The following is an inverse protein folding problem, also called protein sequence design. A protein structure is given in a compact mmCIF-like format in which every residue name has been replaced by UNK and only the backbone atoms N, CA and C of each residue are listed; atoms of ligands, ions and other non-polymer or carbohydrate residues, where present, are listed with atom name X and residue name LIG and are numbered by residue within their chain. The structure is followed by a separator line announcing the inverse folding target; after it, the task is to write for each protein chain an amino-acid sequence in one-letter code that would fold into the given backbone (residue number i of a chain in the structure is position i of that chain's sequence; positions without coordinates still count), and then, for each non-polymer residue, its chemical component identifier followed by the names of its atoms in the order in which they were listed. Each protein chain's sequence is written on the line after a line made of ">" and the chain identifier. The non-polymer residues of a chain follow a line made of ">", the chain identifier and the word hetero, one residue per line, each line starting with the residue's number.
data_IF_589757164824
#
_entry.id   IF_589757164824
#
_cell.length_a   1.000
_cell.length_b   1.000
_cell.length_c   1.000
_cell.angle_alpha   90.00
_cell.angle_beta   90.00
_cell.angle_gamma   90.00
#
_symmetry.space_group_name_H-M   'P 1'
#
loop_
_entity.id
_entity.type
_entity.pdbx_description
1 polymer ?
#
# COMPACT_ATOMS: atom_id res chain seq x y z
N UNK A 1 25.79 2.15 5.48
CA UNK A 1 25.45 1.96 4.67
C UNK A 1 23.93 2.30 4.79
N UNK A 2 23.30 1.57 3.98
CA UNK A 2 21.53 1.35 4.42
C UNK A 2 21.33 0.84 6.05
N UNK A 3 20.13 1.59 6.64
CA UNK A 3 20.12 1.17 7.78
C UNK A 3 18.60 1.62 8.48
N UNK A 4 17.67 1.97 7.25
CA UNK A 4 16.53 1.92 6.67
C UNK A 4 16.21 0.60 7.01
N UNK A 5 16.79 -0.59 7.72
CA UNK A 5 16.93 -1.94 7.69
C UNK A 5 16.72 -2.58 8.59
N UNK A 6 15.59 -2.97 9.46
CA UNK A 6 15.46 -3.95 9.80
C UNK A 6 14.60 -4.82 8.62
N UNK A 7 15.11 -6.16 8.57
CA UNK A 7 14.75 -6.93 7.28
C UNK A 7 14.05 -7.97 7.06
N UNK A 8 12.70 -7.66 7.13
CA UNK A 8 12.02 -8.40 6.57
C UNK A 8 11.12 -7.35 5.58
N UNK A 9 12.03 -6.05 5.10
CA UNK A 9 11.74 -5.16 4.50
C UNK A 9 11.26 -4.32 3.05
N UNK A 10 9.88 -4.87 2.61
CA UNK A 10 9.45 -4.73 1.73
C UNK A 10 8.70 -2.70 2.50
N UNK A 11 8.97 -1.64 1.97
CA UNK A 11 8.31 -0.63 2.45
C UNK A 11 8.22 0.46 1.44
N UNK A 12 7.92 1.76 2.16
CA UNK A 12 7.89 2.88 1.74
C UNK A 12 8.93 4.12 2.06
N UNK A 13 9.64 4.27 1.34
CA UNK A 13 10.73 5.18 1.48
C UNK A 13 10.68 6.73 0.66
N UNK A 14 11.30 7.69 1.25
CA UNK A 14 10.54 9.28 0.99
C UNK A 14 11.51 9.97 1.47
N UNK A 15 12.40 10.89 0.39
CA UNK A 15 13.40 11.85 0.77
C UNK A 15 12.94 12.87 0.01
N UNK A 16 13.47 14.22 1.00
CA UNK A 16 13.35 15.59 0.38
C UNK A 16 14.45 15.87 -0.86
N UNK A 17 14.00 16.59 -1.89
CA UNK A 17 14.71 16.49 -3.29
C UNK A 17 15.87 17.29 -3.24
N UNK A 18 16.09 17.91 -2.19
CA UNK A 18 17.77 18.06 -2.10
C UNK A 18 18.59 17.02 -1.32
N UNK A 19 18.17 15.71 -1.57
CA UNK A 19 19.02 14.41 -1.56
C UNK A 19 18.82 14.24 0.70
N UNK A 20 18.30 14.62 1.20
CA UNK A 20 18.45 14.92 2.92
C UNK A 20 17.18 14.50 3.21
N UNK A 21 17.19 13.80 4.37
CA UNK A 21 16.19 13.19 5.27
C UNK A 21 15.60 11.97 4.42
N UNK A 22 16.30 11.01 4.27
CA UNK A 22 15.78 9.66 3.75
C UNK A 22 14.88 9.15 5.00
N UNK A 23 13.48 8.30 4.78
CA UNK A 23 13.18 7.90 6.12
C UNK A 23 11.70 7.24 5.13
N UNK A 24 11.64 5.84 6.28
CA UNK A 24 10.77 5.13 6.22
C UNK A 24 9.49 5.50 6.53
N UNK A 25 8.87 4.94 6.35
CA UNK A 25 6.78 5.16 6.16
C UNK A 25 6.17 3.99 6.97
N UNK A 26 5.67 4.49 8.24
CA UNK A 26 5.06 3.10 8.47
C UNK A 26 3.90 3.12 8.58
N UNK A 27 3.00 1.89 8.07
CA UNK A 27 1.12 2.24 7.56
C UNK A 27 0.82 1.46 8.18
N UNK A 28 1.13 0.43 8.69
CA UNK A 28 0.13 -0.39 10.28
C UNK A 28 0.58 -0.75 11.20
N UNK A 29 0.89 -0.08 12.29
CA UNK A 29 1.56 -0.09 13.28
C UNK A 29 1.08 0.67 14.39
N UNK A 30 -0.18 0.47 15.45
CA UNK A 30 -0.78 1.32 16.54
C UNK A 30 0.53 1.27 18.06
N UNK A 31 0.89 -0.44 18.42
CA UNK A 31 1.92 -0.44 18.84
C UNK A 31 3.19 -1.45 18.12
N UNK A 32 3.82 -0.67 18.19
CA UNK A 32 5.52 -1.35 18.13
C UNK A 32 5.63 -3.02 18.55
N UNK A 33 4.36 -4.15 18.69
CA UNK A 33 4.39 -5.25 19.36
C UNK A 33 4.99 -5.81 18.42
N UNK A 34 5.79 -6.26 17.52
CA UNK A 34 6.26 -7.83 17.12
C UNK A 34 5.55 -8.21 15.77
N UNK A 35 4.48 -7.91 14.97
CA UNK A 35 3.45 -7.81 14.26
C UNK A 35 3.81 -7.28 12.85
N UNK A 36 4.32 -5.52 12.93
CA UNK A 36 4.53 -4.72 12.14
C UNK A 36 5.73 -4.81 11.00
N UNK A 37 6.88 -5.84 11.37
CA UNK A 37 7.65 -6.30 10.56
C UNK A 37 7.45 -6.91 9.02
N UNK A 38 6.02 -7.08 8.96
CA UNK A 38 5.70 -7.78 7.46
C UNK A 38 4.64 -7.56 6.29
N UNK A 39 5.10 -6.12 7.10
CA UNK A 39 4.11 -4.90 5.55
C UNK A 39 5.15 -5.35 4.42
N UNK A 40 4.31 -5.29 3.26
CA UNK A 40 4.82 -5.54 1.98
C UNK A 40 3.51 -4.61 1.47
N UNK A 41 4.47 -3.43 1.81
CA UNK A 41 3.66 -2.63 0.38
C UNK A 41 4.60 -2.03 -0.81
N UNK A 42 3.52 -2.03 -2.06
CA UNK A 42 4.05 -2.36 -3.19
C UNK A 42 3.04 -1.12 -4.01
N UNK A 43 3.62 -1.07 -5.07
CA UNK A 43 3.35 -0.22 -6.32
C UNK A 43 2.57 1.40 -5.52
N UNK A 44 3.58 2.26 -5.60
CA UNK A 44 3.20 3.30 -4.47
C UNK A 44 2.69 4.39 -5.18
N UNK A 45 1.86 5.46 -5.24
CA UNK A 45 1.74 6.53 -6.14
C UNK A 45 0.96 7.59 -5.14
N UNK A 46 1.57 8.76 -5.24
CA UNK A 46 1.00 9.98 -4.36
C UNK A 46 -0.32 10.79 -5.41
N UNK A 47 -0.74 10.94 -4.15
CA UNK A 47 -2.05 11.78 -4.70
C UNK A 47 -1.52 13.32 -5.05
N UNK A 48 -2.72 13.90 -6.03
CA UNK A 48 -1.73 15.10 -6.43
C UNK A 48 -1.21 16.20 -5.56
N UNK A 49 -1.93 16.31 -4.34
CA UNK A 49 -1.27 17.48 -3.12
C UNK A 49 -0.17 16.61 -2.29
N UNK A 50 0.26 15.74 -2.35
CA UNK A 50 1.07 15.46 -1.80
C UNK A 50 1.00 14.37 -0.61
N UNK A 51 -0.46 14.76 0.05
CA UNK A 51 -0.68 14.56 1.44
C UNK A 51 -0.85 12.99 1.54
N UNK A 52 -1.15 12.19 0.65
CA UNK A 52 -1.62 10.86 0.83
C UNK A 52 -0.91 9.74 -0.72
N UNK A 53 -0.73 9.16 0.27
CA UNK A 53 -0.14 7.94 -0.98
C UNK A 53 -1.73 6.76 -0.99
N UNK A 54 -1.23 5.88 -2.51
CA UNK A 54 -2.16 5.16 -2.43
C UNK A 54 -0.91 3.86 -2.71
N UNK A 55 -1.26 2.60 -2.20
CA UNK A 55 -0.67 1.57 -1.98
C UNK A 55 -1.46 0.00 -2.11
N UNK A 56 -0.90 -0.57 -2.43
CA UNK A 56 -1.20 -2.22 -2.67
C UNK A 56 -0.42 -2.52 -1.55
N UNK A 57 -1.52 -3.49 -0.68
CA UNK A 57 -0.47 -4.17 0.74
C UNK A 57 -1.24 -5.19 1.63
N UNK A 58 -0.58 -6.37 2.37
CA UNK A 58 -0.75 -7.65 2.98
C UNK A 58 -1.30 -6.97 4.22
N UNK A 59 -2.07 -6.01 4.47
CA UNK A 59 -2.83 -5.44 5.79
C UNK A 59 -3.89 -6.27 6.06
N UNK A 60 -4.04 -5.67 7.34
CA UNK A 60 -5.47 -6.55 8.03
C UNK A 60 -6.10 -7.70 7.58
N UNK A 61 -5.14 -8.90 7.35
CA UNK A 61 -5.31 -10.06 7.59
C UNK A 61 -5.44 -11.23 6.57
N UNK A 62 -6.06 -12.34 6.69
CA UNK A 62 -6.82 -13.07 5.36
C UNK A 62 -8.16 -12.87 5.36
N UNK A 63 -8.38 -12.12 3.85
CA UNK A 63 -8.98 -11.34 3.44
C UNK A 63 -10.36 -12.26 2.50
N UNK A 64 -8.82 -13.18 1.77
CA UNK A 64 -10.16 -13.51 0.38
C UNK A 64 -9.77 -15.16 0.07
N UNK A 65 -8.02 -15.43 1.09
CA UNK A 65 -7.10 -16.79 0.60
C UNK A 65 -7.49 -18.03 1.29
N UNK A 66 -7.67 -18.95 0.57
CA UNK A 66 -7.69 -20.33 1.24
C UNK A 66 -6.41 -20.35 2.46
N UNK A 67 -6.82 -20.96 3.59
CA UNK A 67 -5.55 -21.05 5.04
C UNK A 67 -5.09 -21.96 4.38
N UNK A 68 -5.06 -22.73 3.75
CA UNK A 68 -4.59 -23.74 2.98
C UNK A 68 -3.52 -23.15 2.05
N UNK A 69 -2.95 -22.36 1.76
CA UNK A 69 -2.40 -21.57 0.57
C UNK A 69 -1.40 -20.38 1.25
N UNK A 70 -0.25 -20.91 2.83
CA UNK A 70 0.36 -20.12 3.61
C UNK A 70 1.86 -19.69 2.62
N UNK A 71 1.85 -19.74 1.64
CA UNK A 71 3.22 -19.66 1.22
C UNK A 71 2.74 -18.64 -0.45
N UNK A 72 1.28 -18.51 -0.98
CA UNK A 72 1.33 -17.10 -2.15
C UNK A 72 2.26 -16.01 -2.41
N UNK A 73 3.18 -16.29 -3.10
CA UNK A 73 4.07 -15.19 -3.32
C UNK A 73 4.01 -13.83 -3.83
N UNK A 74 2.49 -13.76 -3.31
CA UNK A 74 1.67 -12.07 -4.22
C UNK A 74 0.08 -12.20 -3.71
N UNK A 75 0.19 -12.50 -2.22
CA UNK A 75 -0.94 -11.82 -1.93
C UNK A 75 -1.19 -10.10 -1.63
N UNK A 76 -0.84 -9.15 -2.12
CA UNK A 76 -1.04 -8.03 -1.87
C UNK A 76 -2.13 -7.38 -3.00
N UNK A 77 -2.99 -7.55 -2.44
CA UNK A 77 -4.15 -7.91 -3.29
C UNK A 77 -5.11 -6.26 -2.87
N UNK A 78 -5.24 -6.01 -1.45
CA UNK A 78 -6.05 -4.53 -1.09
C UNK A 78 -5.20 -3.05 -1.62
N UNK A 79 -5.84 -2.56 -1.90
CA UNK A 79 -5.57 -1.06 -2.58
C UNK A 79 -6.04 -0.64 -1.35
N UNK A 80 -4.67 0.24 -0.24
CA UNK A 80 -4.82 1.30 0.57
C UNK A 80 -4.42 2.44 0.25
N UNK A 81 -5.26 3.59 1.11
CA UNK A 81 -4.70 4.76 1.68
C UNK A 81 -3.94 5.05 2.87
N UNK A 82 -3.18 5.94 2.56
CA UNK A 82 -2.45 6.32 3.92
C UNK A 82 -1.90 7.67 3.55
N UNK A 83 -1.99 8.64 4.70
CA UNK A 83 -1.12 9.82 4.57
C UNK A 83 0.57 9.92 4.32
N UNK A 84 1.27 10.40 3.99
CA UNK A 84 3.19 10.87 4.10
C UNK A 84 3.50 10.74 4.99
N UNK A 85 2.45 10.83 6.45
CA UNK A 85 3.27 10.88 7.46
C UNK A 85 3.34 9.69 8.04
N UNK A 86 2.40 8.52 7.43
CA UNK A 86 1.88 7.00 7.77
C UNK A 86 0.86 6.69 8.68
N UNK A 87 -0.23 7.89 8.92
CA UNK A 87 -1.46 7.68 9.81
C UNK A 87 -2.56 7.85 9.03
N UNK A 88 -3.76 7.73 9.20
CA UNK A 88 -5.10 7.61 8.28
C UNK A 88 -5.50 6.53 7.71
N UNK A 89 -4.63 5.50 7.89
CA UNK A 89 -4.71 3.91 6.85
C UNK A 89 -6.04 3.64 6.73
N UNK A 90 -6.52 3.44 5.70
CA UNK A 90 -7.93 3.58 4.86
C UNK A 90 -7.76 2.48 3.83
N UNK A 91 -8.45 1.62 4.18
CA UNK A 91 -8.72 0.38 2.93
C UNK A 91 -9.60 0.50 1.79
N UNK A 92 -9.33 0.36 0.63
CA UNK A 92 -10.16 0.84 -0.54
C UNK A 92 -10.86 -0.25 -1.28
N UNK A 93 -10.41 -1.41 -0.97
CA UNK A 93 -10.91 -2.74 -1.79
C UNK A 93 -11.08 -4.53 -1.03
N UNK A 94 -11.54 -5.31 -1.50
CA UNK A 94 -11.38 -6.38 -0.76
C UNK A 94 -11.54 -7.52 -1.98
N UNK A 95 -9.89 -8.18 -2.19
CA UNK A 95 -9.66 -8.59 -3.27
C UNK A 95 -8.34 -9.47 -2.86
N UNK A 96 -8.52 -10.67 -3.26
CA UNK A 96 -7.22 -11.85 -3.42
C UNK A 96 -6.43 -11.79 -3.88
N UNK A 97 -6.47 -10.95 -5.30
CA UNK A 97 -5.47 -10.90 -6.24
C UNK A 97 -4.47 -9.91 -6.23
N UNK A 98 -3.12 -9.70 -6.82
CA UNK A 98 -2.12 -8.80 -6.87
C UNK A 98 -2.93 -7.81 -7.65
N UNK A 99 -2.99 -6.80 -7.36
CA UNK A 99 -3.64 -5.22 -7.57
C UNK A 99 -1.91 -4.48 -8.52
N UNK A 100 -2.56 -4.01 -9.53
CA UNK A 100 -1.06 -3.38 -10.37
C UNK A 100 -1.26 -1.47 -9.77
N UNK A 101 -0.55 -1.01 -10.08
CA UNK A 101 -0.18 0.93 -9.61
C UNK A 101 -1.84 1.35 -9.74
N UNK A 102 -2.11 1.98 -8.76
CA UNK A 102 -3.04 2.92 -8.48
C UNK A 102 -2.87 4.06 -8.82
N UNK A 103 -3.63 4.85 -9.43
CA UNK A 103 -3.80 6.28 -9.53
C UNK A 103 -4.41 6.55 -9.91
N UNK A 104 -4.18 8.10 -8.98
CA UNK A 104 -5.72 9.19 -8.88
C UNK A 104 -6.00 9.65 -10.37
N UNK A 105 -7.12 9.57 -9.98
CA UNK A 105 -7.87 9.93 -11.54
C UNK A 105 -8.52 11.45 -11.40
N UNK A 106 -8.13 12.17 -12.16
CA UNK A 106 -8.66 13.79 -12.01
C UNK A 106 -9.96 14.49 -12.56
N UNK A 107 -10.48 13.23 -13.53
CA UNK A 107 -11.65 13.72 -14.37
C UNK A 107 -13.20 13.26 -13.31
N UNK A 108 -13.84 13.78 -14.35
CA UNK A 108 -15.25 13.23 -13.70
C UNK A 108 -15.60 11.75 -14.02
N UNK A 109 -16.52 11.19 -13.26
CA UNK A 109 -16.67 9.94 -12.83
C UNK A 109 -16.97 9.19 -14.69
N UNK A 110 -16.55 8.14 -14.70
CA UNK A 110 -16.54 7.18 -15.88
C UNK A 110 -18.78 7.34 -15.90
N UNK A 111 -18.44 7.55 -16.86
CA UNK A 111 -19.82 6.88 -17.39
C UNK A 111 -19.83 5.63 -17.77
N UNK A 112 -20.23 4.80 -16.62
CA UNK A 112 -20.38 3.16 -16.02
C UNK A 112 -21.09 2.59 -17.11
N UNK A 113 -22.27 3.05 -17.55
CA UNK A 113 -23.25 3.04 -18.68
C UNK A 113 -22.90 2.73 -20.17
N UNK A 114 -21.20 2.95 -20.29
CA UNK A 114 -20.97 2.51 -21.65
C UNK A 114 -19.69 1.29 -21.51
N UNK A 115 -19.41 0.84 -19.71
CA UNK A 115 -18.89 -0.33 -19.98
C UNK A 115 -19.76 -1.60 -19.53
N UNK A 116 -20.28 -1.81 -21.22
CA UNK A 116 -20.64 -3.06 -20.96
C UNK A 116 -19.72 -4.31 -21.67
N UNK A 117 -19.53 -5.28 -20.72
CA UNK A 117 -18.65 -6.38 -21.50
C UNK A 117 -19.47 -6.54 -22.90
N UNK A 118 -18.70 -6.65 -24.12
CA UNK A 118 -19.40 -7.43 -25.23
C UNK A 118 -18.75 -8.70 -25.40
#
# INVERSE_FOLDING_TARGET
>A
MHNPDDVAAFGIYVIHLDHMGLRKIHVAGVDRSGGVDRERTIHVCYRADGEWLLLAANLEGVTAEPVSVPNQFQPFGDLHMVRLDGSGLLRLTCNGYENGTPKGYLGAEPDLGQLGLV
#
